data_IF_008275922913
#
_entry.id   IF_008275922913
#
_cell.length_a   1.000
_cell.length_b   1.000
_cell.length_c   1.000
_cell.angle_alpha   90.00
_cell.angle_beta   90.00
_cell.angle_gamma   90.00
#
_symmetry.space_group_name_H-M   'P 1'
#
loop_
_entity.id
_entity.type
_entity.pdbx_description
1 polymer ?
#
# COMPACT_ATOMS: atom_id res chain seq x y z
N UNK A 1 -18.56 15.28 -5.00
CA UNK A 1 -18.18 14.31 -5.74
C UNK A 1 -17.36 13.86 -7.31
N UNK A 2 -18.36 15.32 -8.22
CA UNK A 2 -17.64 15.15 -9.41
C UNK A 2 -16.62 15.94 -9.72
N UNK A 3 -16.03 16.78 -8.52
CA UNK A 3 -14.63 16.98 -8.56
C UNK A 3 -13.61 16.08 -7.79
N UNK A 4 -13.81 15.07 -7.26
CA UNK A 4 -12.98 13.94 -6.81
C UNK A 4 -12.83 12.59 -7.65
N UNK A 5 -13.94 12.00 -8.38
CA UNK A 5 -13.91 11.00 -9.85
C UNK A 5 -13.00 11.89 -10.76
N UNK A 6 -13.17 13.45 -11.11
CA UNK A 6 -12.65 13.53 -12.10
C UNK A 6 -10.49 14.02 -11.53
N UNK A 7 -10.46 14.44 -10.41
CA UNK A 7 -8.64 14.36 -10.02
C UNK A 7 -8.70 12.59 -9.80
N UNK A 8 -9.57 11.49 -9.27
CA UNK A 8 -9.15 10.48 -9.30
C UNK A 8 -8.65 9.83 -10.78
N UNK A 9 -9.69 10.37 -12.10
CA UNK A 9 -9.15 9.45 -13.41
C UNK A 9 -7.97 10.54 -13.71
N UNK A 10 -7.92 11.43 -13.74
CA UNK A 10 -6.74 12.47 -14.18
C UNK A 10 -5.61 11.97 -13.48
N UNK A 11 -5.14 11.56 -12.37
CA UNK A 11 -4.59 11.11 -11.61
C UNK A 11 -4.31 9.40 -11.71
N UNK A 12 -5.02 8.50 -12.45
CA UNK A 12 -4.87 7.18 -12.04
C UNK A 12 -3.83 6.02 -12.53
N UNK A 13 -2.74 7.10 -13.42
CA UNK A 13 -1.68 6.39 -14.00
C UNK A 13 -0.81 6.36 -12.74
N UNK A 14 -0.63 7.55 -12.13
CA UNK A 14 0.12 7.89 -11.35
C UNK A 14 -0.04 7.21 -9.52
N UNK A 15 -1.14 6.91 -9.54
CA UNK A 15 -1.80 5.96 -8.30
C UNK A 15 -1.37 4.66 -8.83
N UNK A 16 -1.58 4.14 -9.95
CA UNK A 16 -1.20 2.72 -9.89
C UNK A 16 0.08 2.53 -10.12
N UNK A 17 1.20 3.70 -10.76
CA UNK A 17 2.63 3.24 -10.72
C UNK A 17 2.97 3.69 -9.20
N UNK A 18 2.58 4.23 -8.56
CA UNK A 18 2.96 4.58 -6.81
C UNK A 18 2.17 3.20 -6.33
N UNK A 19 1.34 2.71 -6.48
CA UNK A 19 0.80 0.82 -5.89
C UNK A 19 1.97 0.04 -6.25
N UNK A 20 2.26 -0.40 -7.83
CA UNK A 20 3.22 -1.05 -8.18
C UNK A 20 4.61 -0.70 -7.39
N UNK A 21 4.87 0.36 -6.93
CA UNK A 21 6.00 0.78 -6.32
C UNK A 21 6.15 0.33 -4.97
N UNK A 22 4.85 0.09 -4.50
CA UNK A 22 4.93 -0.42 -3.20
C UNK A 22 4.70 -1.48 -3.16
N UNK A 23 4.28 -2.40 -3.89
CA UNK A 23 4.21 -3.83 -4.44
C UNK A 23 5.18 -4.41 -4.47
N UNK A 24 6.60 -3.64 -4.82
CA UNK A 24 7.46 -4.60 -5.30
C UNK A 24 8.29 -4.56 -3.70
N UNK A 25 7.75 -3.60 -2.57
CA UNK A 25 9.05 -3.90 -1.57
C UNK A 25 8.57 -5.33 -0.87
N UNK A 26 9.44 -6.18 -0.61
CA UNK A 26 8.73 -7.80 0.20
C UNK A 26 8.52 -7.90 1.55
N UNK A 27 7.84 -7.09 1.88
CA UNK A 27 7.60 -6.44 3.27
C UNK A 27 7.16 -8.08 4.01
N UNK A 28 7.89 -8.45 4.14
CA UNK A 28 7.14 -9.85 4.89
C UNK A 28 7.64 -9.81 6.28
N UNK A 29 6.82 -10.28 6.90
CA UNK A 29 6.43 -9.80 8.67
C UNK A 29 7.05 -11.24 9.21
N UNK A 30 6.39 -12.18 8.42
CA UNK A 30 6.51 -13.89 9.16
C UNK A 30 7.96 -14.46 8.86
N UNK A 31 9.15 -13.96 8.09
CA UNK A 31 10.36 -14.26 7.89
C UNK A 31 11.39 -13.23 8.43
N UNK A 32 12.18 -13.39 9.20
CA UNK A 32 12.95 -12.06 9.99
C UNK A 32 14.60 -11.95 9.44
N UNK A 33 14.48 -12.51 7.96
CA UNK A 33 15.64 -11.76 6.72
C UNK A 33 14.89 -11.46 5.61
N UNK A 34 13.55 -10.24 5.91
CA UNK A 34 12.57 -9.70 5.42
C UNK A 34 12.61 -8.30 6.39
N UNK A 35 12.89 -8.55 7.52
CA UNK A 35 13.07 -7.51 8.34
C UNK A 35 13.38 -6.17 7.88
N UNK A 36 14.27 -5.44 7.08
CA UNK A 36 14.76 -4.47 6.53
C UNK A 36 13.59 -3.86 5.79
N UNK A 37 12.86 -4.93 4.67
CA UNK A 37 12.14 -4.29 3.93
C UNK A 37 10.88 -3.93 4.62
N UNK A 38 10.36 -4.91 5.80
CA UNK A 38 9.27 -4.62 6.45
C UNK A 38 9.62 -2.72 6.66
N UNK A 39 10.63 -2.83 7.07
CA UNK A 39 10.88 -1.18 8.02
C UNK A 39 10.88 -0.21 6.71
N UNK A 40 11.81 -0.64 5.51
CA UNK A 40 11.61 0.24 4.31
C UNK A 40 10.35 0.45 3.77
N UNK A 41 9.77 -0.62 3.73
CA UNK A 41 8.10 -0.71 3.79
C UNK A 41 7.29 0.76 4.35
N UNK A 42 7.43 0.57 5.59
CA UNK A 42 7.02 1.48 6.48
C UNK A 42 7.74 2.80 6.36
N UNK A 43 8.87 2.92 5.88
CA UNK A 43 9.52 4.31 5.48
C UNK A 43 8.57 4.96 4.40
N UNK A 44 8.32 4.01 3.26
CA UNK A 44 7.98 4.55 1.61
C UNK A 44 6.31 5.03 2.28
N UNK A 45 5.79 4.05 2.98
CA UNK A 45 4.43 4.32 3.44
C UNK A 45 4.60 5.81 4.22
N UNK A 46 5.34 6.24 4.78
CA UNK A 46 5.60 7.73 6.32
C UNK A 46 5.85 8.93 5.36
N UNK A 47 6.41 8.58 3.97
CA UNK A 47 7.14 9.76 2.68
C UNK A 47 6.14 10.18 1.95
N UNK A 48 5.50 8.61 1.88
CA UNK A 48 3.97 8.67 0.35
C UNK A 48 2.74 9.58 1.44
N UNK A 49 2.83 9.54 2.76
CA UNK A 49 1.91 10.33 3.53
C UNK A 49 2.31 11.88 3.73
N UNK A 50 3.62 11.72 3.74
CA UNK A 50 4.25 13.03 4.14
C UNK A 50 3.82 14.31 2.81
N UNK A 51 3.99 13.61 1.51
CA UNK A 51 3.81 13.80 -0.18
C UNK A 51 2.07 14.52 -0.30
N UNK A 52 1.44 13.97 0.01
CA UNK A 52 -0.03 13.87 0.50
C UNK A 52 -0.27 14.96 1.19
N UNK A 53 0.10 15.56 2.05
CA UNK A 53 0.16 16.53 2.93
C UNK A 53 -1.05 16.53 4.20
N UNK A 54 -0.06 14.98 4.73
CA UNK A 54 -0.76 14.26 5.95
C UNK A 54 0.00 15.64 7.21
N UNK A 55 -0.42 16.12 7.79
CA UNK A 55 0.05 17.16 8.58
C UNK A 55 1.07 16.32 9.76
N UNK A 56 0.84 15.23 10.62
CA UNK A 56 1.66 14.77 11.82
C UNK A 56 1.72 13.44 11.06
N UNK A 57 2.98 13.45 10.46
CA UNK A 57 3.25 11.73 10.18
C UNK A 57 4.36 11.00 11.00
N UNK A 58 4.12 10.15 11.95
CA UNK A 58 5.19 9.35 12.32
C UNK A 58 5.36 8.14 12.17
N UNK A 59 6.48 7.51 12.50
CA UNK A 59 6.91 5.55 12.73
C UNK A 59 7.14 5.51 14.05
N UNK A 60 6.12 5.07 14.86
CA UNK A 60 6.06 4.46 16.02
C UNK A 60 6.99 3.27 15.81
N UNK A 61 7.66 3.04 16.57
CA UNK A 61 8.28 1.82 16.91
C UNK A 61 7.85 1.15 17.81
N UNK A 62 7.69 -0.21 17.71
CA UNK A 62 7.09 -1.04 18.68
C UNK A 62 8.53 -2.63 19.13
N UNK A 63 7.57 -3.02 19.88
CA UNK A 63 8.56 -4.93 20.44
C UNK A 63 8.64 -5.28 18.94
N UNK A 64 7.92 -5.31 18.09
CA UNK A 64 7.91 -5.87 16.98
C UNK A 64 8.40 -4.80 15.39
N UNK A 65 7.60 -4.71 14.65
CA UNK A 65 7.43 -3.97 13.14
C UNK A 65 6.59 -2.82 13.94
N UNK A 66 7.59 -1.65 13.39
CA UNK A 66 6.67 -0.20 13.51
C UNK A 66 5.47 0.02 13.13
N UNK A 67 4.64 0.82 13.45
CA UNK A 67 3.77 1.33 13.12
C UNK A 67 3.30 2.63 12.05
N UNK A 68 3.19 2.97 11.37
CA UNK A 68 2.99 4.46 10.02
C UNK A 68 1.46 4.96 10.94
N UNK A 69 1.81 6.09 11.42
CA UNK A 69 0.46 6.69 11.94
C UNK A 69 0.57 7.99 10.96
N UNK A 70 -0.18 8.70 10.85
CA UNK A 70 -0.90 9.93 10.13
C UNK A 70 -1.98 10.37 10.54
N UNK A 71 -2.18 12.03 10.42
CA UNK A 71 -3.19 12.30 10.74
C UNK A 71 -3.38 14.15 10.21
N UNK A 72 -4.71 14.15 9.89
CA UNK A 72 -5.00 15.37 9.02
C UNK A 72 -6.24 16.34 10.14
N UNK A 73 -6.32 16.97 10.48
CA UNK A 73 -7.28 17.52 11.55
C UNK A 73 -7.68 19.21 10.79
N UNK A 74 -8.79 18.76 9.70
CA UNK A 74 -8.96 20.06 9.03
C UNK A 74 -9.91 21.04 10.35
N UNK A 75 -10.87 20.24 11.28
CA UNK A 75 -11.75 20.97 11.99
C UNK A 75 -11.87 20.00 13.01
N UNK A 76 -11.44 20.74 14.21
CA UNK A 76 -11.69 20.08 15.50
C UNK A 76 -13.17 19.39 15.86
N UNK A 77 -14.29 20.13 15.30
CA UNK A 77 -15.98 19.88 16.13
C UNK A 77 -16.15 19.18 15.06
N UNK A 78 -15.39 18.55 13.76
CA UNK A 78 -16.13 17.42 13.32
C UNK A 78 -15.55 16.33 13.48
N UNK A 79 -16.14 14.65 13.41
CA UNK A 79 -16.12 13.71 13.56
C UNK A 79 -14.21 13.03 13.27
N UNK A 80 -13.47 12.45 14.27
CA UNK A 80 -12.42 11.67 13.63
C UNK A 80 -13.01 10.37 13.12
N UNK A 81 -12.47 10.15 11.83
CA UNK A 81 -12.66 8.38 11.33
C UNK A 81 -11.05 8.28 11.39
N UNK A 82 -11.00 6.65 12.14
CA UNK A 82 -9.66 6.03 12.00
C UNK A 82 -10.16 4.94 11.40
N UNK A 83 -8.95 5.02 10.10
CA UNK A 83 -8.54 3.71 9.27
C UNK A 83 -7.72 3.61 9.56
N UNK A 84 -7.46 1.94 9.50
CA UNK A 84 -6.53 0.78 9.95
C UNK A 84 -6.35 0.00 8.60
N UNK A 85 -4.76 -0.49 8.12
CA UNK A 85 -4.50 -1.45 7.16
C UNK A 85 -3.59 -1.69 7.78
N UNK A 86 -2.75 -2.75 6.85
CA UNK A 86 -1.20 -3.42 7.25
C UNK A 86 -0.78 -3.57 5.86
N UNK A 87 0.60 -2.93 5.86
CA UNK A 87 1.84 -3.10 4.88
C UNK A 87 2.67 -4.50 4.97
N UNK A 88 2.58 -5.06 5.74
CA UNK A 88 3.65 -6.52 5.66
C UNK A 88 2.11 -7.35 4.74
N UNK A 89 3.13 -7.97 4.25
CA UNK A 89 2.53 -9.25 3.74
C UNK A 89 3.01 -11.09 3.89
N UNK A 90 2.22 -12.06 3.55
CA UNK A 90 2.37 -13.24 3.69
C UNK A 90 3.19 -13.72 2.73
N UNK A 91 4.45 -14.39 3.26
CA UNK A 91 5.39 -15.16 1.99
C UNK A 91 4.73 -15.91 1.09
N UNK A 92 5.26 -15.68 0.20
CA UNK A 92 5.13 -16.47 -1.36
C UNK A 92 4.95 -17.60 -2.10
N UNK A 93 5.79 -18.53 -1.23
CA UNK A 93 5.76 -19.86 -1.45
C UNK A 93 4.52 -20.42 -1.45
N UNK A 94 4.44 -21.49 -2.49
CA UNK A 94 5.47 -21.83 -3.31
C UNK A 94 5.78 -21.21 -4.64
N UNK A 95 6.96 -20.65 -4.66
CA UNK A 95 7.41 -19.73 -5.79
C UNK A 95 7.23 -20.37 -7.32
N UNK A 96 7.05 -21.63 -7.69
CA UNK A 96 7.22 -22.38 -8.84
C UNK A 96 5.54 -22.22 -9.32
N UNK A 97 4.81 -21.67 -8.38
CA UNK A 97 2.95 -21.33 -9.17
C UNK A 97 2.68 -20.35 -9.55
N UNK A 98 3.75 -19.47 -9.12
CA UNK A 98 3.71 -18.28 -9.89
C UNK A 98 3.83 -17.99 -11.54
N UNK A 99 3.15 -17.38 -11.84
CA UNK A 99 2.91 -17.47 -13.55
C UNK A 99 4.64 -15.98 -13.80
N UNK A 100 4.51 -15.40 -12.77
CA UNK A 100 5.58 -13.92 -12.62
C UNK A 100 5.83 -13.71 -11.24
N UNK A 101 6.89 -13.29 -10.61
CA UNK A 101 7.94 -13.01 -9.73
C UNK A 101 6.69 -12.59 -8.57
N UNK A 102 6.34 -12.77 -7.49
CA UNK A 102 5.34 -12.12 -6.34
C UNK A 102 5.40 -11.01 -6.30
N UNK A 103 6.83 -10.23 -6.82
CA UNK A 103 7.46 -8.72 -6.23
C UNK A 103 7.46 -7.85 -7.37
N UNK A 104 7.30 -8.34 -8.90
CA UNK A 104 7.03 -7.95 -9.91
C UNK A 104 5.76 -7.36 -10.21
N UNK A 105 4.97 -6.79 -9.92
CA UNK A 105 3.78 -6.44 -10.10
C UNK A 105 2.96 -6.72 -11.88
N UNK A 106 2.58 -7.22 -12.34
CA UNK A 106 1.96 -7.50 -13.68
C UNK A 106 0.71 -7.28 -13.71
N UNK A 107 0.31 -6.40 -14.94
CA UNK A 107 -1.41 -6.25 -15.30
C UNK A 107 -0.90 -7.34 -16.14
N UNK A 108 -2.48 -8.05 -15.82
CA UNK A 108 -2.77 -8.92 -16.98
C UNK A 108 -4.28 -9.29 -16.76
N UNK A 109 -4.84 -9.36 -18.39
CA UNK A 109 -6.73 -9.86 -18.35
C UNK A 109 -6.42 -11.47 -17.91
N UNK A 110 -8.16 -11.66 -17.35
CA UNK A 110 -8.39 -13.11 -17.21
C UNK A 110 -9.74 -12.95 -17.86
N UNK A 111 -9.91 -14.36 -18.10
CA UNK A 111 -11.61 -14.40 -18.16
C UNK A 111 -12.28 -13.92 -16.73
N UNK A 112 -12.08 -13.41 -15.63
CA UNK A 112 -12.79 -13.21 -14.57
C UNK A 112 -12.21 -11.71 -14.74
N UNK A 113 -11.29 -11.37 -14.88
CA UNK A 113 -10.74 -9.74 -15.09
C UNK A 113 -10.89 -9.26 -16.75
N UNK A 114 -11.34 -9.24 -16.95
CA UNK A 114 -11.28 -8.59 -18.28
C UNK A 114 -11.01 -7.51 -18.73
N UNK A 115 -11.22 -6.89 -18.05
CA UNK A 115 -10.64 -5.39 -17.91
C UNK A 115 -8.92 -5.23 -17.57
N UNK A 116 -8.20 -6.05 -16.75
CA UNK A 116 -7.02 -6.16 -16.57
C UNK A 116 -7.00 -6.28 -14.81
N UNK A 117 -6.22 -6.96 -14.07
CA UNK A 117 -5.63 -6.78 -12.78
C UNK A 117 -4.21 -7.05 -12.47
N UNK A 118 -4.08 -6.54 -10.80
CA UNK A 118 -2.50 -6.25 -10.99
C UNK A 118 -2.27 -7.93 -10.37
N UNK A 119 -1.35 -8.53 -10.51
CA UNK A 119 -1.24 -10.17 -9.97
C UNK A 119 0.32 -9.39 -9.62
N UNK A 120 0.34 -9.53 -8.35
CA UNK A 120 1.71 -9.56 -7.65
C UNK A 120 0.76 -9.88 -5.75
N UNK A 121 1.83 -10.53 -5.01
CA UNK A 121 1.92 -10.66 -3.61
C UNK A 121 2.09 -9.14 -2.65
N UNK A 122 0.69 -9.08 -1.91
CA UNK A 122 0.07 -7.77 -1.31
C UNK A 122 -0.85 -7.05 -1.84
N UNK A 123 -1.55 -7.40 -3.17
CA UNK A 123 -1.83 -6.43 -4.35
C UNK A 123 -4.17 -6.58 -3.69
N UNK A 124 -4.05 -7.82 -2.92
CA UNK A 124 -5.27 -7.29 -2.25
C UNK A 124 -5.32 -7.49 -1.14
N UNK A 125 -4.25 -8.25 -0.18
CA UNK A 125 -3.95 -8.51 1.31
C UNK A 125 -2.67 -7.84 1.46
N UNK A 126 -2.80 -6.73 2.09
CA UNK A 126 -4.06 -5.27 2.60
C UNK A 126 -3.05 -4.53 2.05
N UNK A 127 -1.72 -4.17 0.69
CA UNK A 127 -1.31 -3.31 0.28
C UNK A 127 -2.25 -2.54 -0.50
N UNK A 128 -2.70 -3.03 -1.59
CA UNK A 128 -4.14 -2.44 -2.31
C UNK A 128 -5.15 -1.87 -1.49
N UNK A 129 -5.99 -2.98 -1.08
CA UNK A 129 -6.97 -1.93 -0.22
C UNK A 129 -6.32 -0.33 0.99
N UNK A 130 -5.41 -0.96 1.50
CA UNK A 130 -4.96 0.25 2.43
C UNK A 130 -4.40 1.68 1.35
N UNK A 131 -3.39 1.25 0.36
CA UNK A 131 -3.34 2.57 -0.74
C UNK A 131 -4.41 3.05 -0.95
N UNK A 132 -5.51 2.68 -1.35
CA UNK A 132 -6.77 3.51 -1.90
C UNK A 132 -7.75 4.01 -0.84
N UNK A 133 -7.04 4.39 0.53
CA UNK A 133 -7.00 5.13 1.68
C UNK A 133 -6.02 6.74 1.61
N UNK A 134 -4.95 5.94 0.72
CA UNK A 134 -3.95 7.18 1.10
C UNK A 134 -4.01 8.22 -0.19
N UNK A 135 -4.87 7.91 -1.17
CA UNK A 135 -4.93 8.41 -2.47
C UNK A 135 -6.26 9.00 -2.95
#
# INVERSE_FOLDING_TARGET
MENSQKYISENQERFLNELIDLLKIPSISADPSYKENVHSCAQHLADNLTIIGIDNVEICQTAGYPIVYGDKIVDASLPTVLVYGHYDVQPADPLELWTSPPFEPVIKTTPIHPQGAIFARGACDDKGQMFMHVK
#
